data_IF_847751236181
#
_entry.id   IF_847751236181
#
_cell.length_a   1.000
_cell.length_b   1.000
_cell.length_c   1.000
_cell.angle_alpha   90.00
_cell.angle_beta   90.00
_cell.angle_gamma   90.00
#
_symmetry.space_group_name_H-M   'P 1'
#
loop_
_entity.id
_entity.type
_entity.pdbx_description
1 polymer ?
#
# COMPACT_ATOMS: atom_id res chain seq x y z
N UNK A 1 -0.82 3.28 -21.16
CA UNK A 1 -0.93 3.80 -19.89
C UNK A 1 0.66 4.01 -19.42
N UNK A 2 0.77 4.92 -19.16
CA UNK A 2 1.80 5.08 -17.75
C UNK A 2 1.85 5.25 -16.43
N UNK A 3 2.79 4.62 -16.23
CA UNK A 3 2.56 4.40 -14.59
C UNK A 3 2.49 6.28 -13.84
N UNK A 4 1.93 6.36 -12.66
CA UNK A 4 1.98 7.38 -12.13
C UNK A 4 2.99 7.33 -11.30
N UNK A 5 4.01 8.32 -11.61
CA UNK A 5 5.34 8.46 -10.72
C UNK A 5 5.26 8.79 -9.68
N UNK A 6 4.28 9.75 -9.43
CA UNK A 6 3.96 10.50 -8.00
C UNK A 6 3.56 9.08 -6.92
N UNK A 7 2.98 8.11 -7.65
CA UNK A 7 2.52 6.74 -6.42
C UNK A 7 3.53 6.13 -6.08
N UNK A 8 4.56 6.18 -7.45
CA UNK A 8 5.57 4.81 -7.10
C UNK A 8 6.62 5.68 -6.58
N UNK A 9 7.24 6.86 -6.30
CA UNK A 9 7.79 7.58 -5.26
C UNK A 9 7.60 7.51 -4.07
N UNK A 10 6.03 7.63 -3.91
CA UNK A 10 5.01 7.12 -2.21
C UNK A 10 5.79 6.04 -1.96
N UNK A 11 5.25 4.70 -3.12
CA UNK A 11 5.31 3.64 -2.79
C UNK A 11 6.96 3.18 -2.13
N UNK A 12 7.81 3.74 -2.73
CA UNK A 12 9.40 3.30 -2.62
C UNK A 12 9.71 4.64 -1.35
N UNK A 13 9.39 5.40 -1.86
CA UNK A 13 9.94 6.94 -0.80
C UNK A 13 9.33 6.95 0.77
N UNK A 14 7.69 6.86 0.72
CA UNK A 14 6.96 6.89 2.03
C UNK A 14 7.11 5.41 2.46
N UNK A 15 6.47 4.35 1.58
CA UNK A 15 5.55 3.41 2.02
C UNK A 15 6.66 2.28 2.57
N UNK A 16 7.90 2.63 1.89
CA UNK A 16 9.31 1.57 1.99
C UNK A 16 8.98 0.31 1.06
N UNK A 17 7.48 0.30 0.27
CA UNK A 17 7.64 -0.82 -0.41
C UNK A 17 8.31 -1.13 -1.46
N UNK A 18 8.47 -1.74 -2.55
CA UNK A 18 9.36 -2.32 -3.56
C UNK A 18 8.07 -3.06 -4.44
N UNK A 19 7.59 -3.30 -3.91
CA UNK A 19 6.34 -4.72 -4.72
C UNK A 19 5.64 -4.55 -4.45
N UNK A 20 4.83 -4.99 -5.71
CA UNK A 20 3.23 -4.42 -5.50
C UNK A 20 2.13 -6.13 -5.24
N UNK A 21 1.14 -6.21 -4.85
CA UNK A 21 0.28 -4.54 -3.90
C UNK A 21 0.88 -4.10 -3.03
N UNK A 22 0.57 -3.02 -2.70
CA UNK A 22 0.87 -2.55 -1.33
C UNK A 22 -0.16 -1.94 -0.82
N UNK A 23 -1.09 -2.42 -0.07
CA UNK A 23 -2.20 -1.23 0.56
C UNK A 23 -2.32 0.00 1.90
N UNK A 24 -2.75 0.52 1.19
CA UNK A 24 -2.63 1.71 2.17
C UNK A 24 -3.88 2.56 2.95
N UNK A 25 -4.70 1.89 4.09
CA UNK A 25 -6.10 2.56 4.79
C UNK A 25 -5.34 3.67 5.66
N UNK A 26 -5.55 5.30 5.70
CA UNK A 26 -5.31 6.09 6.49
C UNK A 26 -3.61 5.75 6.99
N UNK A 27 -3.57 5.67 8.46
CA UNK A 27 -1.57 5.90 8.43
C UNK A 27 -1.39 3.79 8.27
N UNK A 28 -2.37 3.12 8.13
CA UNK A 28 -1.60 1.50 8.11
C UNK A 28 -1.78 1.20 6.47
N UNK A 29 -0.03 0.69 6.04
CA UNK A 29 0.34 -0.09 5.48
C UNK A 29 0.70 -1.59 5.54
N UNK A 30 -0.05 -2.38 3.98
CA UNK A 30 0.03 -3.77 4.08
C UNK A 30 0.85 -3.79 2.85
N UNK A 31 2.57 -4.56 2.92
CA UNK A 31 3.13 -5.07 1.70
C UNK A 31 2.51 -6.24 1.41
N UNK A 32 2.38 -6.91 0.21
CA UNK A 32 1.31 -7.54 0.32
C UNK A 32 -0.34 -7.59 -0.42
N UNK A 33 -0.14 -9.17 0.09
CA UNK A 33 -2.03 -9.58 0.30
C UNK A 33 -2.14 -10.21 1.11
N UNK A 34 -3.13 -9.58 2.59
CA UNK A 34 -3.39 -10.63 3.38
C UNK A 34 -5.31 -10.41 3.72
N UNK A 35 -6.00 -10.97 3.11
CA UNK A 35 -7.03 -10.71 3.20
C UNK A 35 -7.63 -10.57 4.58
N UNK A 36 -7.38 -11.45 6.01
CA UNK A 36 -7.81 -11.06 7.15
C UNK A 36 -7.43 -9.94 7.98
N UNK A 37 -6.13 -9.65 7.35
CA UNK A 37 -5.46 -8.31 8.19
C UNK A 37 -6.45 -6.92 7.24
N UNK A 38 -6.10 -6.76 5.78
CA UNK A 38 -7.24 -6.27 5.04
C UNK A 38 -8.53 -5.93 5.92
N UNK A 39 -9.15 -6.86 6.33
CA UNK A 39 -10.55 -7.03 7.01
C UNK A 39 -10.73 -5.99 8.64
N UNK A 40 -9.13 -6.23 9.10
CA UNK A 40 -9.07 -5.74 10.46
C UNK A 40 -8.66 -3.97 9.98
N UNK A 41 -8.03 -4.01 8.98
CA UNK A 41 -7.56 -2.31 8.77
C UNK A 41 -8.85 -1.53 8.18
N UNK A 42 -9.53 -1.99 7.56
CA UNK A 42 -10.99 -1.39 7.46
C UNK A 42 -12.13 -1.47 7.78
N UNK A 43 -12.18 -2.26 9.70
CA UNK A 43 -12.57 -2.11 10.61
C UNK A 43 -12.50 -0.84 11.56
N UNK A 44 -11.47 0.02 11.67
CA UNK A 44 -11.74 1.07 11.87
C UNK A 44 -10.11 1.61 12.55
#
# INVERSE_FOLDING_TARGET
>A
MTADQSAVRDLVGKYKSRSTPTIVVGDEVMIGFDPERLEKMLAG
#
